data_IF_830066483617
#
_entry.id   IF_830066483617
#
_cell.length_a   1.000
_cell.length_b   1.000
_cell.length_c   1.000
_cell.angle_alpha   90.00
_cell.angle_beta   90.00
_cell.angle_gamma   90.00
#
_symmetry.space_group_name_H-M   'P 1'
#
loop_
_entity.id
_entity.type
_entity.pdbx_description
1 polymer ?
#
# COMPACT_ATOMS: atom_id res chain seq x y z
N UNK A 1 38.55 75.11 13.65
CA UNK A 1 36.77 74.39 13.85
C UNK A 1 36.34 73.61 12.30
N UNK A 2 36.45 74.30 11.18
CA UNK A 2 35.32 74.61 10.06
C UNK A 2 35.89 73.14 9.07
N UNK A 3 37.79 73.13 9.53
CA UNK A 3 38.07 71.72 8.83
C UNK A 3 37.89 70.94 9.47
N UNK A 4 37.97 71.14 10.95
CA UNK A 4 37.69 69.35 11.73
C UNK A 4 35.88 69.28 11.56
N UNK A 5 35.07 69.91 11.05
CA UNK A 5 33.38 70.01 10.82
C UNK A 5 33.61 69.22 9.77
N UNK A 6 34.17 69.30 8.50
CA UNK A 6 34.30 68.75 7.76
C UNK A 6 35.11 67.56 7.69
N UNK A 7 35.69 67.32 8.58
CA UNK A 7 36.48 66.02 8.31
C UNK A 7 35.41 64.54 9.43
N UNK A 8 35.21 65.74 10.06
CA UNK A 8 33.78 64.45 10.73
C UNK A 8 32.64 64.05 9.64
N UNK A 9 31.96 65.40 9.06
CA UNK A 9 30.92 64.93 8.37
C UNK A 9 31.26 64.47 7.25
N UNK A 10 32.69 64.07 6.52
CA UNK A 10 32.82 63.20 5.96
C UNK A 10 33.35 61.45 6.08
N UNK A 11 33.57 61.78 7.23
CA UNK A 11 33.48 60.59 8.07
C UNK A 11 32.58 59.48 8.51
N UNK A 12 31.62 60.84 9.03
CA UNK A 12 30.22 60.22 9.16
C UNK A 12 29.49 59.83 7.43
N UNK A 13 29.71 59.85 6.72
CA UNK A 13 28.77 59.97 5.21
C UNK A 13 29.73 58.59 5.15
N UNK A 14 30.46 58.85 5.01
CA UNK A 14 31.85 56.94 4.50
C UNK A 14 30.77 55.93 5.94
N UNK A 15 30.67 56.40 6.99
CA UNK A 15 30.40 55.35 7.91
C UNK A 15 28.76 55.04 7.70
N UNK A 16 28.19 55.82 7.49
CA UNK A 16 26.65 55.43 7.05
C UNK A 16 27.10 54.47 5.74
N UNK A 17 27.59 55.13 4.96
CA UNK A 17 27.51 54.16 3.55
C UNK A 17 27.96 52.68 3.04
N UNK A 18 29.22 52.32 4.43
CA UNK A 18 29.40 51.04 4.49
C UNK A 18 28.81 49.98 5.05
N UNK A 19 27.16 50.26 4.88
CA UNK A 19 26.21 49.26 5.47
C UNK A 19 25.74 48.93 4.61
N UNK A 20 25.99 49.40 2.99
CA UNK A 20 24.99 48.31 2.26
C UNK A 20 25.95 47.32 0.81
N UNK A 21 27.20 47.06 2.00
CA UNK A 21 28.21 46.15 1.34
C UNK A 21 27.46 44.50 1.94
N UNK A 22 26.71 44.12 1.69
CA UNK A 22 26.04 43.15 2.38
C UNK A 22 25.90 42.38 1.13
N UNK A 23 27.58 42.11 0.54
CA UNK A 23 27.92 41.32 -0.25
C UNK A 23 27.02 39.39 -0.15
N UNK A 24 26.10 39.85 -0.85
CA UNK A 24 25.23 38.54 -1.96
C UNK A 24 25.84 38.12 -2.95
N UNK A 25 27.24 37.83 -2.54
CA UNK A 25 28.79 37.25 -3.67
C UNK A 25 28.97 36.05 -2.90
N UNK A 26 28.26 35.38 -2.23
CA UNK A 26 28.68 34.05 -2.09
C UNK A 26 26.81 33.53 -1.79
N UNK A 27 26.69 33.29 -3.07
CA UNK A 27 25.33 32.30 -3.17
C UNK A 27 25.62 31.23 -2.58
N UNK A 28 25.04 31.47 -1.41
CA UNK A 28 24.99 30.09 -0.41
C UNK A 28 23.53 29.39 -0.52
N UNK A 29 23.25 29.36 -1.98
CA UNK A 29 21.71 28.39 -2.65
C UNK A 29 22.17 26.79 -2.10
N UNK A 30 21.48 26.12 -1.78
CA UNK A 30 21.60 24.59 -1.78
C UNK A 30 22.40 23.87 -3.35
N UNK A 31 23.65 23.51 -2.68
CA UNK A 31 24.29 22.98 -4.24
C UNK A 31 23.01 22.39 -4.57
N UNK A 32 23.13 22.84 -6.21
CA UNK A 32 22.16 21.90 -7.39
C UNK A 32 22.78 20.52 -7.69
N UNK A 33 24.03 20.73 -7.88
CA UNK A 33 25.33 19.41 -7.83
C UNK A 33 25.73 18.29 -6.86
N UNK A 34 25.22 19.08 -5.50
CA UNK A 34 25.42 18.06 -4.75
C UNK A 34 24.59 16.26 -4.69
N UNK A 35 25.34 15.14 -5.24
CA UNK A 35 24.81 13.98 -5.30
C UNK A 35 24.95 13.61 -3.77
N UNK A 36 23.39 13.19 -3.60
CA UNK A 36 23.47 12.34 -2.29
C UNK A 36 23.94 10.88 -2.34
N UNK A 37 24.48 9.92 -1.59
CA UNK A 37 25.01 8.77 -1.70
C UNK A 37 23.68 7.47 -1.99
N UNK A 38 23.47 6.78 -3.30
CA UNK A 38 23.09 5.87 -3.52
C UNK A 38 22.56 4.59 -2.44
N UNK A 39 21.63 4.23 -2.25
CA UNK A 39 21.44 3.35 -1.56
C UNK A 39 21.64 2.30 -1.94
N UNK A 40 23.37 1.39 -1.45
CA UNK A 40 23.14 0.21 -2.14
C UNK A 40 22.21 -0.33 -2.75
N UNK A 41 22.78 -1.04 -4.05
CA UNK A 41 21.93 -2.19 -4.65
C UNK A 41 21.84 -3.37 -3.89
N UNK A 42 20.58 -3.71 -2.92
CA UNK A 42 21.01 -5.14 -2.75
C UNK A 42 20.16 -6.04 -3.82
N UNK A 43 20.76 -7.05 -4.08
CA UNK A 43 20.22 -7.91 -5.05
C UNK A 43 19.55 -8.75 -4.22
N UNK A 44 18.22 -8.94 -3.92
CA UNK A 44 17.20 -10.02 -3.60
C UNK A 44 17.29 -10.88 -3.41
N UNK A 45 16.64 -11.77 -2.20
CA UNK A 45 17.40 -13.34 -2.05
C UNK A 45 17.03 -13.45 -3.34
N UNK A 46 17.69 -14.73 -3.72
CA UNK A 46 17.40 -15.71 -5.29
C UNK A 46 16.62 -16.02 -4.31
N UNK A 47 15.59 -15.72 -4.82
CA UNK A 47 14.07 -16.93 -4.48
C UNK A 47 14.15 -18.38 -5.54
N UNK A 48 14.21 -19.28 -4.67
CA UNK A 48 14.44 -20.69 -5.31
C UNK A 48 13.18 -21.08 -5.39
N UNK A 49 12.35 -20.44 -6.10
CA UNK A 49 10.64 -20.67 -6.18
C UNK A 49 10.94 -22.03 -7.21
N UNK A 50 11.30 -23.37 -6.94
CA UNK A 50 10.62 -24.09 -7.91
C UNK A 50 9.77 -24.00 -9.25
N UNK A 51 10.36 -23.81 -10.28
CA UNK A 51 9.60 -23.45 -11.46
C UNK A 51 8.30 -24.50 -11.67
N UNK A 52 7.14 -24.09 -11.91
CA UNK A 52 5.93 -24.69 -11.49
C UNK A 52 5.98 -25.51 -12.68
N UNK A 53 5.56 -26.87 -12.70
CA UNK A 53 5.63 -28.39 -13.61
C UNK A 53 4.92 -27.93 -15.09
N UNK A 54 5.97 -28.02 -15.93
CA UNK A 54 5.19 -27.50 -16.99
C UNK A 54 3.61 -28.26 -17.68
N UNK A 55 2.69 -27.88 -17.51
CA UNK A 55 1.39 -28.85 -17.87
C UNK A 55 1.00 -28.66 -15.97
N UNK A 56 1.51 -28.27 -14.88
CA UNK A 56 0.21 -28.22 -13.54
C UNK A 56 -0.67 -27.27 -13.69
N UNK A 57 -1.47 -27.16 -13.07
CA UNK A 57 -2.96 -26.31 -12.82
C UNK A 57 -2.09 -25.04 -12.09
N UNK A 58 -2.12 -24.17 -12.45
CA UNK A 58 -1.90 -22.90 -11.52
C UNK A 58 -2.60 -22.55 -10.36
N UNK A 59 -2.53 -22.31 -9.64
CA UNK A 59 -2.84 -21.83 -8.36
C UNK A 59 -3.76 -21.23 -8.76
N UNK A 60 -3.28 -20.41 -9.61
CA UNK A 60 -4.50 -18.68 -10.09
C UNK A 60 -5.98 -19.19 -11.38
N UNK A 61 -5.64 -20.66 -11.85
CA UNK A 61 -6.54 -20.63 -12.38
C UNK A 61 -8.16 -20.62 -12.16
N UNK A 62 -8.26 -20.70 -11.00
CA UNK A 62 -9.27 -21.07 -10.15
C UNK A 62 -10.32 -19.66 -10.53
N UNK A 63 -11.34 -19.64 -11.22
CA UNK A 63 -12.17 -18.43 -11.81
C UNK A 63 -12.63 -17.92 -10.21
N UNK A 64 -12.32 -16.48 -9.88
CA UNK A 64 -13.50 -16.13 -8.84
C UNK A 64 -14.30 -16.13 -8.61
N UNK A 65 -15.11 -16.53 -9.41
CA UNK A 65 -16.85 -16.98 -9.74
C UNK A 65 -16.94 -18.24 -9.54
N UNK A 66 -16.13 -19.57 -9.86
CA UNK A 66 -15.88 -20.75 -9.39
C UNK A 66 -16.27 -20.55 -7.66
N UNK A 67 -15.17 -20.10 -7.21
CA UNK A 67 -14.97 -19.90 -5.42
C UNK A 67 -16.05 -18.99 -4.94
N UNK A 68 -16.64 -17.73 -5.25
CA UNK A 68 -17.75 -17.42 -4.68
C UNK A 68 -18.74 -18.33 -4.72
N UNK A 69 -19.06 -19.56 -5.78
CA UNK A 69 -20.69 -20.35 -5.94
C UNK A 69 -20.19 -21.48 -4.73
N UNK A 70 -18.74 -22.28 -4.53
CA UNK A 70 -18.11 -22.76 -3.84
C UNK A 70 -18.80 -22.03 -2.21
N UNK A 71 -18.22 -20.90 -1.98
CA UNK A 71 -18.04 -20.41 -0.42
C UNK A 71 -19.50 -20.14 0.00
N UNK A 72 -20.39 -19.79 -1.44
CA UNK A 72 -22.24 -19.50 -1.13
C UNK A 72 -22.66 -20.69 -1.14
N UNK A 73 -22.42 -21.99 -1.57
CA UNK A 73 -23.64 -23.20 -1.96
C UNK A 73 -22.69 -24.16 -2.01
N UNK A 74 -21.45 -24.35 -1.76
CA UNK A 74 -20.62 -26.01 -1.74
C UNK A 74 -20.66 -26.04 -0.44
N UNK A 75 -20.96 -27.53 -0.58
CA UNK A 75 -20.95 -28.77 0.43
C UNK A 75 -22.32 -28.81 1.50
N UNK A 76 -22.00 -29.76 1.96
CA UNK A 76 -23.01 -30.37 2.93
C UNK A 76 -22.62 -29.70 4.31
N UNK A 77 -22.98 -28.32 5.05
CA UNK A 77 -23.00 -28.08 6.23
C UNK A 77 -23.08 -28.85 7.09
N UNK A 78 -22.29 -29.47 8.18
CA UNK A 78 -22.08 -29.78 9.53
C UNK A 78 -23.47 -29.59 9.95
N UNK A 79 -24.55 -29.83 10.13
CA UNK A 79 -25.69 -29.98 10.81
C UNK A 79 -25.69 -30.14 12.40
N UNK A 80 -26.17 -29.12 13.17
CA UNK A 80 -26.23 -29.43 14.47
C UNK A 80 -26.96 -31.16 15.07
N UNK A 81 -26.74 -31.86 16.10
CA UNK A 81 -27.49 -33.15 16.66
C UNK A 81 -28.59 -32.40 16.99
N UNK A 82 -28.81 -31.63 17.45
CA UNK A 82 -30.48 -30.73 17.81
C UNK A 82 -31.46 -30.76 16.23
N UNK A 83 -30.92 -29.85 15.39
CA UNK A 83 -31.08 -29.97 13.92
C UNK A 83 -31.70 -30.97 13.51
N UNK A 84 -30.71 -32.11 13.31
CA UNK A 84 -30.95 -33.45 12.87
C UNK A 84 -32.22 -34.37 13.66
N UNK A 85 -32.29 -33.91 14.89
CA UNK A 85 -32.77 -34.69 15.89
C UNK A 85 -34.60 -33.85 15.43
N UNK A 86 -34.34 -32.97 15.37
CA UNK A 86 -35.71 -31.94 15.00
C UNK A 86 -36.59 -32.30 13.70
N UNK A 87 -35.47 -32.90 12.60
CA UNK A 87 -35.85 -33.14 11.19
C UNK A 87 -36.15 -34.62 11.00
N UNK A 88 -35.51 -35.63 11.86
CA UNK A 88 -35.98 -36.95 12.46
C UNK A 88 -37.41 -36.90 12.75
N UNK A 89 -37.76 -36.37 13.88
CA UNK A 89 -38.82 -35.85 14.29
C UNK A 89 -39.78 -35.51 13.83
N UNK A 90 -39.36 -34.88 12.54
CA UNK A 90 -40.59 -34.06 11.58
C UNK A 90 -41.14 -35.23 10.25
N UNK A 91 -40.26 -36.49 10.64
CA UNK A 91 -40.77 -37.73 10.08
C UNK A 91 -40.32 -37.15 8.08
N UNK A 92 -38.40 -36.59 8.02
CA UNK A 92 -37.79 -36.93 6.82
C UNK A 92 -37.76 -37.72 6.03
N UNK A 93 -38.10 -39.30 6.45
CA UNK A 93 -38.07 -40.35 6.14
C UNK A 93 -39.27 -41.07 6.05
N UNK A 94 -40.10 -40.02 6.16
CA UNK A 94 -41.57 -40.91 6.66
C UNK A 94 -42.86 -40.92 4.46
N UNK A 95 -41.51 -40.37 3.77
CA UNK A 95 -42.48 -39.92 2.28
C UNK A 95 -42.86 -41.00 1.73
N UNK A 96 -44.08 -41.06 1.10
CA UNK A 96 -44.43 -41.90 0.02
C UNK A 96 -43.23 -41.78 -1.18
N UNK A 97 -42.65 -43.06 -1.35
CA UNK A 97 -41.38 -43.09 -2.60
C UNK A 97 -42.28 -42.88 -4.30
N UNK A 98 -43.46 -42.35 -4.35
CA UNK A 98 -44.03 -41.83 -5.48
C UNK A 98 -44.12 -40.68 -5.44
N UNK A 99 -44.61 -39.55 -4.09
CA UNK A 99 -45.08 -38.83 -4.20
C UNK A 99 -44.98 -37.67 -4.62
N UNK A 100 -43.56 -37.60 -5.86
CA UNK A 100 -43.01 -36.72 -6.61
C UNK A 100 -44.09 -36.55 -7.51
N UNK A 101 -43.93 -37.53 -8.19
CA UNK A 101 -45.19 -38.24 -9.57
C UNK A 101 -46.06 -37.86 -9.79
N UNK A 102 -46.78 -37.75 -8.44
CA UNK A 102 -48.91 -38.05 -8.25
C UNK A 102 -49.46 -36.58 -8.17
N UNK A 103 -48.15 -35.70 -7.76
CA UNK A 103 -48.96 -34.24 -7.80
C UNK A 103 -48.45 -33.20 -8.35
N UNK A 104 -47.43 -34.03 -9.47
CA UNK A 104 -46.70 -32.98 -10.81
C UNK A 104 -47.84 -32.98 -11.56
#
# INVERSE_FOLDING_TARGET
MRKATTLIAGLALVALASGCAHNKLGRSGPDEFAVARQAPLVIPPDFSLTPPRPGAARANDVSPNAQALEALFGGTSQRSAGETATIAAAGVDSDDPGIRSTVG
#
